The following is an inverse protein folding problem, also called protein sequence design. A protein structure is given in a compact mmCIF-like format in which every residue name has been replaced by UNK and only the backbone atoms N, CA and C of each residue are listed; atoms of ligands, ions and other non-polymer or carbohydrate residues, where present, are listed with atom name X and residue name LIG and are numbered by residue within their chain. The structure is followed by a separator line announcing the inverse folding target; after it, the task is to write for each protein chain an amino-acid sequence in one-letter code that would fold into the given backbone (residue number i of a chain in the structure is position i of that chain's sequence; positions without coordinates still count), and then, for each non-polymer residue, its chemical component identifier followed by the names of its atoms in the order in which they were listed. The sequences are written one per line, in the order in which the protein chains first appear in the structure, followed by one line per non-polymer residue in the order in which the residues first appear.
data_IF_887322485071
#
_entry.id   IF_887322485071
#
_cell.length_a   1.000
_cell.length_b   1.000
_cell.length_c   1.000
_cell.angle_alpha   90.00
_cell.angle_beta   90.00
_cell.angle_gamma   90.00
#
_symmetry.space_group_name_H-M   'P 1'
#
loop_
_entity.id
_entity.type
_entity.pdbx_description
1 polymer ?
#
# COMPACT_ATOMS: atom_id res chain seq x y z
N UNK A 1 -12.20 -23.79 -23.00
CA UNK A 1 -11.81 -23.43 -24.23
C UNK A 1 -11.89 -21.44 -23.42
N UNK A 2 -12.11 -21.15 -22.82
CA UNK A 2 -13.10 -19.92 -22.01
C UNK A 2 -11.70 -18.65 -21.04
N UNK A 3 -10.27 -19.55 -21.19
CA UNK A 3 -9.71 -18.54 -20.22
C UNK A 3 -8.73 -17.45 -20.80
N UNK A 4 -9.06 -17.51 -22.76
CA UNK A 4 -7.91 -16.72 -23.56
C UNK A 4 -8.23 -15.19 -23.92
N UNK A 5 -10.02 -15.26 -23.77
CA UNK A 5 -10.79 -13.79 -24.04
C UNK A 5 -10.74 -13.16 -22.83
N UNK A 6 -11.28 -13.25 -21.26
CA UNK A 6 -10.60 -12.20 -20.62
C UNK A 6 -9.54 -11.89 -19.97
N UNK A 7 -8.11 -12.12 -20.70
CA UNK A 7 -7.07 -11.47 -20.24
C UNK A 7 -7.25 -10.54 -20.90
N UNK A 8 -7.65 -10.67 -22.47
CA UNK A 8 -7.40 -9.26 -23.44
C UNK A 8 -8.05 -7.90 -23.27
N UNK A 9 -9.57 -8.33 -22.32
CA UNK A 9 -9.83 -7.04 -22.50
C UNK A 9 -9.55 -6.11 -20.95
N UNK A 10 -8.79 -6.78 -19.93
CA UNK A 10 -8.46 -6.31 -19.22
C UNK A 10 -7.60 -4.41 -19.00
N UNK A 11 -6.86 -4.93 -19.87
CA UNK A 11 -5.85 -3.50 -20.25
C UNK A 11 -6.89 -2.70 -20.85
N UNK A 12 -7.90 -2.94 -21.65
CA UNK A 12 -8.84 -2.01 -22.32
C UNK A 12 -9.77 -1.49 -21.16
N UNK A 13 -10.25 -2.28 -19.88
CA UNK A 13 -11.38 -1.79 -19.04
C UNK A 13 -10.28 -1.35 -18.48
N UNK A 14 -9.23 -0.93 -17.42
CA UNK A 14 -8.77 0.10 -17.42
C UNK A 14 -8.28 1.47 -17.68
N UNK A 15 -7.86 0.88 -18.94
CA UNK A 15 -7.63 2.67 -19.77
C UNK A 15 -8.68 3.35 -20.09
N UNK A 16 -10.37 2.96 -20.08
CA UNK A 16 -11.35 3.39 -19.93
C UNK A 16 -11.71 3.63 -18.53
N UNK A 17 -11.68 3.11 -17.65
CA UNK A 17 -11.73 3.66 -16.65
C UNK A 17 -10.56 4.82 -16.14
N UNK A 18 -9.73 4.83 -16.65
CA UNK A 18 -8.73 5.97 -16.65
C UNK A 18 -9.39 7.28 -17.30
N UNK A 19 -9.26 6.74 -18.65
CA UNK A 19 -10.14 7.96 -19.44
C UNK A 19 -11.65 8.50 -19.33
N UNK A 20 -12.24 7.70 -18.51
CA UNK A 20 -13.35 8.31 -17.30
C UNK A 20 -12.93 8.86 -16.09
N UNK A 21 -12.31 8.67 -15.94
CA UNK A 21 -11.81 9.65 -14.61
C UNK A 21 -11.30 10.43 -14.99
N UNK A 22 -10.34 11.08 -16.11
CA UNK A 22 -9.93 12.36 -16.54
C UNK A 22 -11.04 12.72 -17.36
N UNK A 23 -12.02 12.48 -18.09
CA UNK A 23 -12.83 13.32 -18.69
C UNK A 23 -14.26 14.35 -17.49
N UNK A 24 -14.47 13.45 -16.52
CA UNK A 24 -15.16 14.13 -15.18
C UNK A 24 -14.27 15.16 -14.75
N UNK A 25 -12.73 14.85 -14.29
CA UNK A 25 -11.59 15.85 -13.57
C UNK A 25 -11.76 16.72 -14.70
N UNK A 26 -11.86 16.77 -15.83
CA UNK A 26 -11.29 18.12 -16.51
C UNK A 26 -13.17 18.75 -16.98
N UNK A 27 -14.38 17.83 -17.09
CA UNK A 27 -15.61 18.46 -16.84
C UNK A 27 -15.87 19.46 -16.31
N UNK A 28 -14.86 19.46 -14.83
CA UNK A 28 -14.98 19.93 -14.09
C UNK A 28 -16.41 20.56 -13.68
N UNK A 29 -17.25 19.55 -13.82
CA UNK A 29 -18.79 19.55 -13.23
C UNK A 29 -18.89 19.64 -11.76
N UNK A 30 -18.01 18.90 -10.88
CA UNK A 30 -17.92 18.79 -9.43
C UNK A 30 -17.02 19.57 -8.71
N UNK A 31 -16.45 19.61 -7.71
CA UNK A 31 -15.61 20.14 -6.79
C UNK A 31 -14.45 19.39 -6.66
N UNK A 32 -14.31 17.92 -6.92
CA UNK A 32 -13.71 16.77 -6.42
C UNK A 32 -13.99 15.81 -7.47
N UNK A 33 -13.14 14.61 -7.39
CA UNK A 33 -13.69 13.39 -8.13
C UNK A 33 -12.28 12.50 -6.87
N UNK A 34 -13.36 11.56 -6.68
CA UNK A 34 -12.67 10.18 -5.51
C UNK A 34 -12.20 8.82 -6.50
N UNK A 35 -11.53 8.47 -6.34
CA UNK A 35 -10.54 7.15 -7.24
C UNK A 35 -10.02 6.32 -6.01
N UNK A 36 -10.84 5.13 -5.54
CA UNK A 36 -10.62 3.79 -4.92
C UNK A 36 -9.67 3.43 -5.68
N UNK A 37 -8.40 2.96 -5.35
CA UNK A 37 -7.43 2.00 -6.00
C UNK A 37 -6.89 0.68 -5.07
N UNK A 38 -7.25 -0.23 -5.70
CA UNK A 38 -6.72 -1.30 -4.53
C UNK A 38 -4.65 -1.78 -5.13
N UNK A 39 -4.44 -2.54 -3.84
CA UNK A 39 -2.96 -2.64 -4.67
C UNK A 39 -2.38 -2.94 -5.65
N UNK A 40 -1.59 -1.87 -6.18
CA UNK A 40 -1.19 -1.93 -7.09
C UNK A 40 -1.67 -1.85 -8.44
N UNK A 41 -3.08 -0.78 -8.48
CA UNK A 41 -3.94 -0.68 -9.55
C UNK A 41 -3.29 0.55 -10.51
N UNK A 42 -2.16 1.09 -10.19
CA UNK A 42 -1.25 2.12 -11.02
C UNK A 42 -1.59 3.32 -10.32
N UNK A 43 -1.92 3.68 -8.98
CA UNK A 43 -2.38 5.08 -8.07
C UNK A 43 -1.12 6.35 -8.99
N UNK A 44 -0.17 5.75 -8.65
CA UNK A 44 1.26 7.11 -8.84
C UNK A 44 1.28 7.34 -10.71
N UNK A 45 0.33 6.50 -11.55
CA UNK A 45 0.26 6.66 -13.03
C UNK A 45 -0.41 7.51 -12.96
N UNK A 46 -2.07 7.12 -12.57
CA UNK A 46 -3.15 8.19 -12.43
C UNK A 46 -2.52 9.74 -11.90
N UNK A 47 -2.17 9.63 -10.48
CA UNK A 47 -1.61 10.95 -10.04
C UNK A 47 -0.80 11.75 -11.54
N UNK A 48 -0.06 11.01 -12.16
CA UNK A 48 0.97 11.57 -12.92
C UNK A 48 0.61 12.34 -14.26
N UNK A 49 -0.66 11.27 -14.62
CA UNK A 49 -1.32 11.61 -16.29
C UNK A 49 -2.42 12.71 -15.50
N UNK A 50 -3.24 12.62 -14.22
CA UNK A 50 -3.81 13.66 -14.31
C UNK A 50 -3.28 15.23 -14.21
N UNK A 51 -2.10 15.26 -13.42
CA UNK A 51 -1.29 16.66 -13.35
C UNK A 51 -0.89 16.76 -14.71
N UNK A 52 -0.59 15.90 -15.94
CA UNK A 52 0.06 16.39 -16.89
C UNK A 52 -1.21 16.95 -18.31
N UNK A 53 -2.45 16.06 -17.90
CA UNK A 53 -3.45 16.53 -18.84
C UNK A 53 -3.99 17.84 -17.77
N UNK A 54 -3.77 18.26 -16.49
CA UNK A 54 -4.28 19.49 -16.47
C UNK A 54 -3.33 20.41 -16.59
N UNK A 55 -1.82 20.30 -16.66
CA UNK A 55 -1.41 21.06 -16.98
C UNK A 55 -1.20 21.50 -18.56
N UNK A 56 -1.32 20.38 -19.60
CA UNK A 56 -1.73 20.57 -20.46
C UNK A 56 -2.55 21.73 -21.15
N UNK A 57 -4.24 21.85 -20.01
CA UNK A 57 -4.85 22.91 -20.19
C UNK A 57 -4.40 24.36 -19.53
N UNK A 58 -3.01 24.47 -19.29
CA UNK A 58 -2.39 25.38 -19.35
C UNK A 58 -2.54 25.64 -17.33
N UNK A 59 -3.62 25.13 -16.98
CA UNK A 59 -3.49 25.04 -15.38
C UNK A 59 -2.40 24.94 -14.52
N UNK A 60 -2.19 25.41 -13.24
CA UNK A 60 -0.95 25.07 -12.38
C UNK A 60 -1.78 23.78 -11.70
N UNK A 61 -0.70 22.74 -11.26
CA UNK A 61 -1.19 21.87 -10.26
C UNK A 61 -1.05 21.54 -8.96
N UNK A 62 -1.51 21.78 -7.82
CA UNK A 62 -0.80 21.63 -6.56
C UNK A 62 -0.66 20.02 -6.39
N UNK A 63 0.11 19.21 -5.73
CA UNK A 63 -0.15 17.96 -5.43
C UNK A 63 0.20 17.63 -4.06
N UNK A 64 -0.30 17.11 -3.28
CA UNK A 64 -0.19 16.73 -1.90
C UNK A 64 0.10 15.43 -1.74
N UNK A 65 1.26 14.87 -1.43
CA UNK A 65 1.24 13.60 -0.75
C UNK A 65 1.45 13.33 0.92
N UNK A 66 1.64 12.12 1.40
CA UNK A 66 1.77 11.93 2.60
C UNK A 66 3.55 11.88 3.19
N UNK A 67 4.13 11.41 2.68
CA UNK A 67 5.58 11.05 2.98
C UNK A 67 6.80 12.15 1.56
N UNK A 68 7.83 12.45 2.39
CA UNK A 68 9.21 12.82 1.30
C UNK A 68 9.30 11.99 0.45
N UNK A 69 8.98 10.48 0.39
CA UNK A 69 9.51 9.41 -0.39
C UNK A 69 8.58 9.63 -1.86
N UNK A 70 7.34 9.51 -0.92
CA UNK A 70 6.45 9.81 -2.08
C UNK A 70 6.60 11.17 -2.75
N UNK A 71 6.55 12.10 -2.29
CA UNK A 71 7.30 13.19 -3.05
C UNK A 71 8.00 13.76 -3.92
N UNK A 72 9.24 13.10 -3.68
CA UNK A 72 10.58 12.67 -4.52
C UNK A 72 10.10 11.37 -6.04
N UNK A 73 9.21 10.16 -5.13
CA UNK A 73 9.03 9.60 -6.55
C UNK A 73 8.25 10.25 -7.34
N UNK A 74 6.98 10.73 -7.00
CA UNK A 74 6.07 11.83 -7.82
C UNK A 74 6.86 12.61 -8.73
N UNK A 75 8.14 13.75 -7.88
CA UNK A 75 8.82 14.22 -9.01
C UNK A 75 9.46 13.73 -10.04
N UNK A 76 10.32 12.68 -9.71
CA UNK A 76 11.15 11.87 -10.40
C UNK A 76 9.76 11.58 -11.61
N UNK A 77 9.03 11.06 -11.40
CA UNK A 77 7.89 10.52 -12.65
C UNK A 77 7.06 11.90 -13.37
N UNK A 78 7.05 12.76 -12.61
CA UNK A 78 6.52 13.91 -13.32
C UNK A 78 7.72 15.05 -14.40
N UNK A 79 8.60 15.09 -13.45
CA UNK A 79 9.60 15.41 -14.47
C UNK A 79 10.11 14.70 -15.80
N UNK A 80 10.02 13.66 -15.89
CA UNK A 80 10.30 12.68 -16.75
C UNK A 80 9.13 12.63 -17.72
N UNK A 81 7.71 12.95 -17.34
CA UNK A 81 6.76 13.18 -17.97
C UNK A 81 6.50 14.28 -18.90
N UNK A 82 6.63 15.21 -18.01
CA UNK A 82 6.54 16.30 -18.36
C UNK A 82 7.39 16.72 -19.20
N UNK A 83 8.49 16.89 -19.06
CA UNK A 83 9.71 16.78 -19.94
C UNK A 83 9.59 16.30 -21.11
N UNK A 84 8.99 15.00 -21.60
CA UNK A 84 8.55 14.73 -22.77
C UNK A 84 7.57 15.24 -23.79
N UNK A 85 6.74 15.80 -22.99
CA UNK A 85 5.66 16.62 -23.46
C UNK A 85 5.72 18.07 -23.68
N UNK A 86 6.41 18.45 -23.02
CA UNK A 86 6.93 20.12 -22.82
C UNK A 86 7.60 20.74 -21.83
N UNK A 87 8.84 20.47 -23.29
CA UNK A 87 9.96 21.37 -22.46
C UNK A 87 10.14 22.28 -21.72
N UNK A 88 9.59 23.20 -21.73
CA UNK A 88 9.38 24.43 -20.55
C UNK A 88 8.52 23.98 -18.75
N UNK A 89 7.87 22.96 -18.91
CA UNK A 89 7.20 22.51 -17.60
C UNK A 89 8.17 22.56 -16.81
N UNK A 90 8.01 23.20 -15.55
CA UNK A 90 8.93 22.81 -14.71
C UNK A 90 8.39 21.81 -13.47
N UNK A 91 8.86 21.23 -12.44
CA UNK A 91 8.55 20.69 -11.76
C UNK A 91 8.53 21.13 -10.12
N UNK A 92 8.13 21.39 -9.36
CA UNK A 92 8.45 21.81 -8.02
C UNK A 92 8.26 21.40 -6.98
N UNK A 93 9.80 21.11 -6.25
CA UNK A 93 9.21 20.37 -5.03
C UNK A 93 9.31 21.33 -4.05
N UNK A 94 8.58 21.59 -3.12
CA UNK A 94 8.17 21.92 -1.88
C UNK A 94 8.53 21.35 -0.91
N UNK A 95 10.05 21.94 0.03
CA UNK A 95 10.04 21.09 1.02
C UNK A 95 10.49 21.87 2.23
N UNK A 96 11.15 21.29 3.05
CA UNK A 96 11.75 22.08 4.47
C UNK A 96 12.63 23.26 4.02
N UNK A 97 12.69 24.02 4.86
CA UNK A 97 14.28 25.13 4.93
C UNK A 97 15.62 23.61 4.99
N UNK A 98 16.63 23.77 4.49
CA UNK A 98 18.05 22.94 4.51
C UNK A 98 17.43 21.90 4.36
N UNK A 99 16.33 21.26 3.72
CA UNK A 99 16.71 19.85 2.77
C UNK A 99 17.33 19.88 1.46
N UNK A 100 18.26 18.55 1.96
CA UNK A 100 18.77 18.05 0.74
C UNK A 100 18.35 17.24 -0.06
N UNK A 101 18.22 17.88 -1.41
CA UNK A 101 17.96 16.55 -2.59
C UNK A 101 18.26 15.41 -2.42
N UNK A 102 17.73 14.16 -2.84
CA UNK A 102 18.47 12.76 -3.30
C UNK A 102 18.63 13.38 -4.82
N UNK A 103 20.17 12.39 -4.77
CA UNK A 103 20.51 12.31 -5.79
C UNK A 103 19.48 12.32 -7.28
N UNK A 104 19.21 11.32 -6.92
CA UNK A 104 18.17 10.88 -8.09
C UNK A 104 17.12 12.51 -8.42
N UNK A 105 16.79 13.41 -8.07
CA UNK A 105 16.43 14.65 -7.73
C UNK A 105 17.08 15.90 -8.53
N UNK A 106 18.82 15.90 -8.10
CA UNK A 106 19.74 16.69 -8.22
C UNK A 106 19.89 17.17 -9.64
N UNK A 107 19.62 15.57 -10.39
CA UNK A 107 19.85 15.81 -11.76
C UNK A 107 19.01 16.18 -12.45
N UNK A 108 17.84 16.52 -12.44
CA UNK A 108 17.08 17.14 -13.43
C UNK A 108 16.90 17.97 -13.66
N UNK A 109 16.84 18.67 -14.73
CA UNK A 109 17.04 20.02 -15.34
C UNK A 109 15.69 20.88 -14.95
N UNK A 110 14.57 20.16 -14.98
CA UNK A 110 13.11 20.49 -15.27
C UNK A 110 12.85 20.78 -13.73
N UNK A 111 12.86 20.85 -12.71
CA UNK A 111 12.84 20.36 -11.71
C UNK A 111 13.78 21.72 -10.61
N UNK A 112 12.24 22.25 -9.45
CA UNK A 112 13.12 23.28 -9.21
C UNK A 112 12.38 22.97 -7.42
N UNK A 113 14.04 23.07 -6.41
CA UNK A 113 13.70 22.54 -5.46
C UNK A 113 13.70 23.76 -4.12
N UNK A 114 12.58 23.80 -3.40
CA UNK A 114 12.53 25.44 -2.43
C UNK A 114 11.65 25.24 -1.70
N UNK A 115 11.86 25.87 -0.10
CA UNK A 115 11.35 25.90 0.96
C UNK A 115 10.29 27.10 1.22
N UNK A 116 10.21 27.74 -0.26
CA UNK A 116 9.23 29.17 -0.32
C UNK A 116 8.30 28.47 -1.62
N UNK A 117 6.97 28.40 -1.61
CA UNK A 117 6.21 28.06 -2.10
C UNK A 117 5.97 29.61 -3.12
N UNK A 118 6.46 30.72 -3.17
CA UNK A 118 6.88 31.99 -3.92
C UNK A 118 7.69 31.26 -4.82
N UNK A 119 8.69 31.24 -4.27
CA UNK A 119 10.20 31.02 -5.27
C UNK A 119 9.65 30.08 -6.75
N UNK A 120 8.66 29.35 -5.95
CA UNK A 120 8.20 27.87 -7.21
C UNK A 120 6.66 28.78 -7.60
N UNK A 121 6.59 29.60 -7.74
CA UNK A 121 5.20 29.92 -8.31
C UNK A 121 5.13 30.34 -10.11
N UNK A 122 6.26 30.15 -10.39
CA UNK A 122 6.90 29.38 -12.16
C UNK A 122 6.30 28.43 -12.28
N UNK A 123 6.33 27.00 -11.65
CA UNK A 123 6.30 25.98 -11.89
C UNK A 123 4.80 25.46 -12.16
N UNK A 124 4.74 24.64 -13.42
CA UNK A 124 3.43 23.71 -13.71
C UNK A 124 3.19 22.83 -12.86
N UNK A 125 3.52 22.24 -11.70
CA UNK A 125 3.04 20.92 -10.98
C UNK A 125 3.82 21.63 -9.65
N UNK A 126 3.19 21.83 -8.17
CA UNK A 126 4.21 21.90 -7.60
C UNK A 126 3.70 20.63 -6.38
N UNK A 127 4.66 19.97 -5.74
CA UNK A 127 4.86 18.82 -4.97
C UNK A 127 5.26 18.83 -3.54
N UNK A 128 4.48 18.84 -2.65
CA UNK A 128 4.86 18.80 -0.74
C UNK A 128 3.99 17.82 -0.54
N UNK A 129 4.91 17.89 0.78
CA UNK A 129 4.04 16.64 2.08
C UNK A 129 2.61 17.48 2.29
N UNK A 130 1.59 16.83 3.05
CA UNK A 130 0.61 17.36 3.63
C UNK A 130 0.99 18.74 4.85
N UNK A 131 1.48 17.99 5.82
CA UNK A 131 2.37 18.99 6.69
C UNK A 131 2.82 20.28 5.92
N UNK A 132 4.10 20.07 5.37
CA UNK A 132 4.62 21.07 4.05
C UNK A 132 3.37 22.23 3.83
N UNK A 133 2.35 21.68 3.03
CA UNK A 133 1.73 22.82 3.27
C UNK A 133 0.81 23.21 3.74
N UNK A 134 0.21 22.72 4.72
CA UNK A 134 -0.44 22.95 6.21
C UNK A 134 0.15 24.77 6.57
N UNK A 135 1.62 24.78 5.85
CA UNK A 135 2.26 25.86 5.92
C UNK A 135 2.29 27.26 5.35
N UNK A 136 1.56 26.69 3.59
CA UNK A 136 2.26 27.43 2.65
C UNK A 136 0.63 28.55 3.37
N UNK A 137 0.40 29.81 2.85
CA UNK A 137 -0.10 31.12 3.31
C UNK A 137 -0.34 31.94 1.54
N UNK A 138 -1.56 32.69 1.54
CA UNK A 138 -1.66 33.69 0.71
C UNK A 138 -1.60 33.15 -0.71
N UNK A 139 -1.67 31.25 -1.09
CA UNK A 139 -1.23 31.08 -2.30
C UNK A 139 -2.23 30.45 -2.42
N UNK A 140 -2.94 30.15 -4.00
CA UNK A 140 -3.80 29.34 -3.82
C UNK A 140 -3.67 28.65 -5.57
N UNK A 141 -4.52 27.48 -5.98
CA UNK A 141 -4.92 26.47 -6.85
C UNK A 141 -5.85 26.44 -7.02
N UNK A 142 -6.04 26.28 -8.67
CA UNK A 142 -7.65 25.99 -9.37
C UNK A 142 -7.64 24.20 -9.59
N UNK A 143 -6.47 23.87 -8.85
CA UNK A 143 -6.72 21.96 -9.34
C UNK A 143 -6.13 21.43 -7.73
N UNK A 144 -6.08 20.65 -7.29
CA UNK A 144 -5.09 19.57 -6.32
C UNK A 144 -5.12 18.61 -6.75
N UNK A 145 -4.17 17.90 -6.37
CA UNK A 145 -4.20 16.30 -6.52
C UNK A 145 -3.52 15.86 -4.87
N UNK A 146 -4.65 14.90 -4.25
CA UNK A 146 -3.85 14.28 -3.06
C UNK A 146 -3.95 13.09 -3.40
N UNK A 147 -2.83 12.42 -3.60
CA UNK A 147 -2.24 11.06 -3.11
C UNK A 147 -1.95 10.73 -1.97
N UNK A 148 -2.35 9.20 -1.62
CA UNK A 148 -2.84 8.47 -0.69
C UNK A 148 -3.97 9.05 0.02
N UNK A 149 -5.29 9.63 -0.27
CA UNK A 149 -6.09 10.71 0.44
C UNK A 149 -7.04 9.53 1.50
N UNK A 150 -6.87 8.31 1.40
CA UNK A 150 -7.31 7.90 2.74
C UNK A 150 -6.80 7.88 3.57
N UNK A 151 -5.63 7.60 3.82
CA UNK A 151 -4.58 7.79 4.87
C UNK A 151 -4.20 9.76 5.09
N UNK A 152 -4.50 10.69 4.71
CA UNK A 152 -4.82 11.51 4.96
C UNK A 152 -5.99 12.08 6.17
N UNK A 153 -5.57 12.31 7.35
CA UNK A 153 -6.38 12.91 8.07
C UNK A 153 -7.83 13.98 8.12
N UNK A 154 -9.09 14.03 8.40
CA UNK A 154 -9.87 14.90 7.94
C UNK A 154 -9.24 16.14 8.51
N UNK A 155 -8.79 16.61 9.61
CA UNK A 155 -8.62 17.47 9.75
C UNK A 155 -6.97 18.27 9.23
N UNK A 156 -6.31 17.55 8.87
CA UNK A 156 -5.37 17.96 7.88
C UNK A 156 -5.89 18.29 6.33
N UNK A 157 -6.89 17.64 5.86
CA UNK A 157 -7.66 18.07 4.36
C UNK A 157 -8.79 19.39 4.69
N UNK A 158 -8.69 19.68 6.18
CA UNK A 158 -9.53 20.80 6.02
C UNK A 158 -8.35 21.67 6.01
N UNK A 159 -7.09 22.17 6.87
CA UNK A 159 -5.97 22.77 6.89
C UNK A 159 -5.52 23.16 5.44
N UNK A 160 -5.74 22.11 4.16
CA UNK A 160 -5.72 22.58 3.24
C UNK A 160 -6.77 22.74 2.09
N UNK A 161 -8.18 22.84 2.77
CA UNK A 161 -9.21 22.86 1.32
C UNK A 161 -9.23 24.54 1.43
N UNK A 162 -9.28 25.61 1.37
CA UNK A 162 -8.80 26.36 1.49
C UNK A 162 -7.87 26.84 0.08
N UNK A 163 -7.52 26.26 -0.09
CA UNK A 163 -5.60 26.68 -1.08
C UNK A 163 -6.39 25.93 -2.41
N UNK A 164 -7.00 25.44 -2.52
CA UNK A 164 -7.86 24.93 -3.99
C UNK A 164 -9.09 24.91 -3.96
N UNK A 165 -9.79 25.15 -5.56
CA UNK A 165 -10.85 25.27 -5.72
C UNK A 165 -11.55 23.95 -6.03
N UNK A 166 -10.95 22.98 -7.08
CA UNK A 166 -11.11 21.90 -6.77
C UNK A 166 -9.75 20.57 -7.09
N UNK A 167 -10.46 19.09 -6.56
CA UNK A 167 -9.60 18.16 -6.01
C UNK A 167 -9.79 16.63 -7.12
N UNK A 168 -8.52 15.77 -7.19
CA UNK A 168 -8.15 14.57 -7.27
C UNK A 168 -8.09 14.04 -6.32
N UNK A 169 -8.86 13.09 -5.32
CA UNK A 169 -8.77 12.41 -4.04
C UNK A 169 -8.33 11.14 -4.97
N UNK A 170 -6.94 10.46 -4.39
CA UNK A 170 -6.56 9.27 -5.20
C UNK A 170 -6.13 8.55 -3.79
N UNK A 171 -6.58 7.08 -3.64
CA UNK A 171 -6.09 6.47 -2.42
C UNK A 171 -6.39 5.29 -2.28
N UNK A 172 -6.35 4.10 -1.13
CA UNK A 172 -6.73 2.92 -1.32
C UNK A 172 -7.31 2.47 0.25
N UNK A 173 -8.78 2.32 -0.23
CA UNK A 173 -10.04 2.13 1.14
C UNK A 173 -9.47 1.07 2.18
N UNK A 174 -8.50 -0.07 1.50
CA UNK A 174 -8.34 -1.44 2.18
C UNK A 174 -7.28 -1.39 3.03
N UNK A 175 -6.38 -0.37 2.83
CA UNK A 175 -4.87 0.19 3.50
C UNK A 175 -5.01 0.83 5.02
N UNK A 176 -3.97 0.92 5.15
CA UNK A 176 -4.09 1.74 6.72
C UNK A 176 -4.66 2.79 6.53
N UNK A 177 -5.62 3.13 8.23
CA UNK A 177 -6.23 4.25 8.54
C UNK A 177 -5.19 5.47 8.63
N UNK A 178 -5.89 6.82 9.24
CA UNK A 178 -4.80 7.95 9.48
C UNK A 178 -4.58 7.69 11.07
N UNK A 179 -3.07 8.30 11.16
CA UNK A 179 -2.22 8.00 12.25
C UNK A 179 -2.18 9.23 12.75
N UNK A 180 -2.85 9.58 14.10
CA UNK A 180 -2.07 10.37 14.90
C UNK A 180 -1.14 9.64 16.17
N UNK A 181 0.14 11.16 16.45
CA UNK A 181 0.72 10.78 17.19
C UNK A 181 0.22 11.50 19.01
N UNK A 182 -1.09 11.93 18.61
CA UNK A 182 -1.90 12.72 19.28
C UNK A 182 -3.07 12.16 20.60
N UNK A 183 -3.46 11.92 21.69
CA UNK A 183 -4.61 10.83 21.89
C UNK A 183 -5.85 12.21 21.65
N UNK A 184 -6.63 11.21 20.28
CA UNK A 184 -7.86 11.41 20.19
C UNK A 184 -9.00 11.06 20.72
N UNK A 185 -8.85 10.07 21.44
CA UNK A 185 -9.83 8.80 21.84
C UNK A 185 -11.29 9.47 22.20
N UNK A 186 -11.44 10.81 22.81
CA UNK A 186 -12.57 11.36 23.47
C UNK A 186 -12.99 11.88 22.00
N UNK A 187 -12.81 11.88 20.78
CA UNK A 187 -13.52 12.37 19.67
C UNK A 187 -13.87 10.61 18.89
N UNK A 188 -13.10 10.18 19.45
CA UNK A 188 -13.11 8.33 18.70
C UNK A 188 -14.86 8.27 18.09
N UNK A 189 -15.55 8.27 16.98
CA UNK A 189 -16.64 7.45 16.43
C UNK A 189 -17.56 8.98 16.73
N UNK A 190 -17.11 10.10 16.73
CA UNK A 190 -18.06 11.09 16.47
C UNK A 190 -17.39 11.94 15.11
N UNK A 191 -18.76 12.63 14.58
CA UNK A 191 -19.02 13.39 13.25
C UNK A 191 -17.50 14.32 13.35
N UNK A 192 -16.69 14.63 14.04
CA UNK A 192 -15.60 15.74 14.27
C UNK A 192 -14.36 14.64 15.01
N UNK A 193 -14.53 13.28 14.61
CA UNK A 193 -13.27 12.69 14.67
C UNK A 193 -12.28 13.21 13.83
N UNK A 194 -10.65 13.58 14.29
CA UNK A 194 -9.84 14.08 13.17
C UNK A 194 -9.24 13.23 12.88
N UNK A 195 -9.17 11.94 13.00
CA UNK A 195 -8.69 10.62 13.24
C UNK A 195 -9.39 9.59 11.59
N UNK A 196 -10.97 10.47 11.50
CA UNK A 196 -11.55 9.64 10.07
C UNK A 196 -10.64 10.17 8.70
N UNK A 197 -10.47 9.42 8.07
CA UNK A 197 -10.34 9.36 6.74
C UNK A 197 -11.05 10.65 6.34
N UNK A 198 -9.63 11.20 5.76
CA UNK A 198 -10.50 12.79 4.80
C UNK A 198 -11.06 12.50 3.47
N UNK A 199 -11.24 11.22 2.72
CA UNK A 199 -12.35 10.83 1.87
C UNK A 199 -13.30 10.65 2.74
N UNK A 200 -13.56 10.05 3.70
CA UNK A 200 -14.94 9.29 4.38
C UNK A 200 -15.65 10.92 4.80
N UNK A 201 -14.80 11.73 5.08
CA UNK A 201 -15.88 12.83 5.95
C UNK A 201 -16.10 13.53 4.83
N UNK A 202 -15.25 13.74 3.27
CA UNK A 202 -15.57 14.52 1.95
C UNK A 202 -16.99 14.00 1.61
N UNK A 203 -16.63 12.38 1.62
CA UNK A 203 -18.23 11.70 0.65
C UNK A 203 -18.93 11.71 1.57
N UNK A 204 -18.97 11.87 3.17
CA UNK A 204 -20.48 12.35 3.56
C UNK A 204 -21.11 13.52 3.96
N UNK A 205 -20.45 14.48 3.55
CA UNK A 205 -20.76 16.07 3.26
C UNK A 205 -20.92 16.62 1.73
N UNK A 206 -20.81 15.30 1.04
CA UNK A 206 -20.13 15.40 -0.60
C UNK A 206 -20.87 14.31 -1.17
N UNK A 207 -22.29 14.16 -1.13
CA UNK A 207 -22.66 12.44 -1.37
C UNK A 207 -22.66 12.43 -2.81
N UNK A 208 -23.02 13.32 -3.21
CA UNK A 208 -22.77 13.53 -4.85
C UNK A 208 -21.50 13.77 -5.79
N UNK A 209 -20.53 13.64 -5.16
CA UNK A 209 -18.76 13.64 -5.65
C UNK A 209 -18.96 12.26 -6.31
N UNK A 210 -18.62 11.99 -7.77
CA UNK A 210 -18.19 11.50 -8.39
C UNK A 210 -16.96 10.10 -7.78
N UNK A 211 -17.36 8.49 -7.69
CA UNK A 211 -16.43 7.72 -7.20
C UNK A 211 -16.38 7.07 -8.18
N UNK A 212 -14.72 6.67 -8.67
CA UNK A 212 -14.35 6.13 -9.41
C UNK A 212 -13.64 4.59 -9.06
N UNK A 213 -13.50 3.37 -9.56
CA UNK A 213 -12.76 2.65 -9.20
C UNK A 213 -11.77 2.38 -9.86
N UNK A 214 -10.48 2.10 -9.90
CA UNK A 214 -9.57 0.96 -10.61
C UNK A 214 -9.76 -0.36 -10.38
N UNK A 215 -10.09 -0.88 -11.44
CA UNK A 215 -10.47 -2.14 -11.43
C UNK A 215 -9.28 -3.64 -11.63
N UNK A 216 -8.29 -3.27 -11.72
CA UNK A 216 -7.27 -3.77 -12.36
C UNK A 216 -5.83 -4.06 -11.14
N UNK A 217 -5.41 -4.83 -10.82
CA UNK A 217 -3.98 -4.59 -10.05
C UNK A 217 -3.04 -5.31 -11.06
N UNK A 218 -2.22 -4.85 -10.92
CA UNK A 218 -1.02 -4.97 -11.57
C UNK A 218 0.54 -5.61 -11.18
N UNK A 219 -0.10 -5.44 -9.64
CA UNK A 219 0.96 -6.16 -8.61
C UNK A 219 0.54 -7.66 -8.59
N UNK A 220 -0.48 -7.53 -8.19
CA UNK A 220 -1.14 -9.20 -7.24
C UNK A 220 -1.00 -9.90 -8.13
N UNK A 221 -0.26 -10.86 -7.91
CA UNK A 221 -0.76 -12.47 -8.66
C UNK A 221 -1.90 -12.68 -8.83
N UNK A 222 -2.31 -13.69 -9.66
CA UNK A 222 -3.91 -14.22 -9.78
C UNK A 222 -3.95 -14.76 -8.62
N UNK A 223 -3.27 -15.94 -8.12
CA UNK A 223 -3.50 -16.46 -6.46
C UNK A 223 -4.02 -15.68 -5.61
N UNK A 224 -3.22 -14.48 -5.70
CA UNK A 224 -4.07 -13.59 -4.58
C UNK A 224 -5.31 -12.50 -4.92
N UNK A 225 -5.87 -12.77 -6.23
CA UNK A 225 -7.25 -11.94 -6.77
C UNK A 225 -8.29 -12.13 -5.70
N UNK A 226 -8.40 -13.59 -5.46
CA UNK A 226 -9.94 -13.61 -4.52
C UNK A 226 -9.54 -13.66 -2.77
N UNK A 227 -8.51 -14.25 -2.33
CA UNK A 227 -8.53 -13.72 -0.80
C UNK A 227 -8.08 -12.57 -0.71
N UNK A 228 -7.47 -11.20 -1.48
CA UNK A 228 -6.86 -10.44 -1.07
C UNK A 228 -8.64 -9.59 -1.20
N UNK A 229 -9.07 -9.93 -2.42
CA UNK A 229 -10.30 -9.20 -2.89
C UNK A 229 -11.64 -9.32 -1.80
N UNK A 230 -11.68 -10.32 -1.56
CA UNK A 230 -12.21 -10.82 -0.43
C UNK A 230 -12.47 -10.30 1.36
N UNK A 231 -11.20 -10.40 1.47
CA UNK A 231 -10.63 -10.25 3.16
C UNK A 231 -10.67 -8.40 2.86
N UNK A 232 -10.18 -7.56 1.94
CA UNK A 232 -9.99 -6.29 1.87
C UNK A 232 -10.71 -5.58 1.42
N UNK A 233 -11.38 -6.06 0.16
CA UNK A 233 -12.55 -5.06 -0.71
C UNK A 233 -13.60 -5.48 -1.06
N UNK A 234 -14.30 -6.48 -0.47
CA UNK A 234 -15.70 -7.29 -0.45
C UNK A 234 -16.53 -6.52 -1.15
N UNK A 235 -16.56 -4.97 -1.37
CA UNK A 235 -17.62 -4.23 -2.14
C UNK A 235 -17.14 -3.65 -3.30
N UNK A 236 -16.11 -3.84 -3.50
CA UNK A 236 -15.02 -3.07 -4.42
C UNK A 236 -14.70 -4.23 -5.47
N UNK A 237 -13.70 -5.11 -5.10
CA UNK A 237 -13.32 -6.48 -5.90
C UNK A 237 -12.21 -5.53 -6.55
N UNK A 238 -11.44 -6.15 -7.27
CA UNK A 238 -10.57 -5.90 -8.65
C UNK A 238 -9.80 -7.45 -8.88
N UNK A 239 -9.41 -7.05 -10.10
CA UNK A 239 -8.88 -8.25 -10.46
C UNK A 239 -7.13 -8.05 -10.92
N UNK A 240 -6.35 -9.22 -10.91
CA UNK A 240 -5.30 -9.41 -10.99
C UNK A 240 -5.13 -9.08 -12.49
N UNK A 241 -3.97 -8.07 -12.97
CA UNK A 241 -3.34 -8.10 -14.86
C UNK A 241 -2.80 -9.15 -15.01
N UNK A 242 -2.04 -9.74 -13.92
CA UNK A 242 -1.55 -11.49 -14.62
C UNK A 242 -2.31 -12.79 -14.23
N UNK A 243 -2.31 -13.06 -15.50
CA UNK A 243 -3.11 -14.49 -16.05
C UNK A 243 -2.85 -15.47 -14.93
N UNK A 244 -3.60 -16.80 -14.53
CA UNK A 244 -2.74 -17.93 -13.71
C UNK A 244 -1.95 -18.23 -14.53
N UNK A 245 -0.85 -18.72 -13.47
CA UNK A 245 0.14 -19.29 -13.32
C UNK A 245 1.14 -18.33 -14.78
N UNK A 246 0.92 -17.25 -14.82
CA UNK A 246 2.05 -16.24 -15.11
C UNK A 246 2.49 -15.66 -14.55
N UNK A 247 2.99 -15.67 -12.88
CA UNK A 247 3.67 -15.22 -12.06
C UNK A 247 3.62 -16.31 -10.93
N UNK A 248 4.98 -16.94 -10.96
CA UNK A 248 5.43 -18.09 -10.35
C UNK A 248 6.59 -18.04 -9.51
N UNK A 249 6.65 -18.45 -8.04
CA UNK A 249 8.07 -18.47 -7.81
C UNK A 249 8.36 -20.03 -8.24
N UNK A 250 9.71 -20.28 -7.80
CA UNK A 250 10.47 -21.41 -8.35
C UNK A 250 11.88 -21.72 -7.93
N UNK A 251 11.98 -22.74 -7.89
CA UNK A 251 13.84 -23.43 -6.85
C UNK A 251 15.02 -23.57 -7.64
N UNK A 252 15.82 -23.37 -8.05
CA UNK A 252 16.85 -23.54 -8.84
C UNK A 252 17.66 -24.76 -7.66
N UNK A 253 17.76 -24.79 -6.57
CA UNK A 253 18.35 -25.66 -6.04
C UNK A 253 17.25 -26.47 -4.99
N UNK A 254 17.97 -27.90 -4.45
CA UNK A 254 16.86 -28.80 -3.62
C UNK A 254 16.52 -28.38 -2.50
N UNK A 255 14.77 -29.08 -2.51
CA UNK A 255 14.27 -28.81 -1.55
C UNK A 255 14.83 -29.93 -0.10
N UNK A 256 15.04 -29.24 1.14
CA UNK A 256 15.43 -30.54 2.18
C UNK A 256 14.50 -30.87 2.72
N UNK A 257 14.80 -31.93 3.53
CA UNK A 257 13.52 -32.33 4.51
C UNK A 257 12.95 -30.92 5.72
N UNK A 258 12.33 -30.98 5.87
CA UNK A 258 11.52 -30.38 7.43
C UNK A 258 10.49 -28.99 6.73
N UNK A 259 10.24 -27.97 7.63
CA UNK A 259 9.46 -27.26 7.87
C UNK A 259 9.05 -26.08 6.88
N UNK A 260 10.60 -25.50 6.71
CA UNK A 260 10.51 -23.92 6.21
C UNK A 260 11.16 -24.33 4.77
N UNK A 261 11.46 -25.63 4.30
CA UNK A 261 11.47 -26.05 2.66
C UNK A 261 10.01 -26.47 2.46
N UNK A 262 9.27 -27.31 2.91
CA UNK A 262 8.26 -27.32 2.78
C UNK A 262 7.28 -26.16 3.06
N UNK A 263 7.20 -25.52 3.27
CA UNK A 263 7.04 -23.85 3.23
C UNK A 263 6.98 -23.33 2.12
N UNK A 264 8.48 -23.25 1.57
CA UNK A 264 8.91 -22.85 0.20
C UNK A 264 8.14 -23.52 -0.64
N UNK A 265 8.17 -24.37 -0.95
CA UNK A 265 7.87 -25.57 -2.13
C UNK A 265 6.00 -25.40 -1.98
N UNK A 266 5.25 -25.20 -0.87
CA UNK A 266 3.53 -24.46 -0.87
C UNK A 266 3.52 -23.55 -1.44
N UNK A 267 4.53 -22.70 -1.20
CA UNK A 267 4.38 -20.82 -1.73
C UNK A 267 4.68 -20.90 -2.82
N UNK A 268 5.77 -21.66 -3.91
CA UNK A 268 5.78 -21.73 -5.00
C UNK A 268 4.98 -22.59 -5.55
N UNK A 269 4.03 -23.65 -4.91
CA UNK A 269 3.09 -24.36 -5.64
C UNK A 269 1.72 -23.24 -5.86
N UNK A 270 1.77 -22.68 -4.59
CA UNK A 270 0.10 -21.90 -4.65
C UNK A 270 0.07 -20.44 -4.71
N UNK A 271 1.22 -19.68 -4.44
CA UNK A 271 1.77 -18.44 -4.19
C UNK A 271 1.38 -17.95 -3.01
N UNK A 272 0.77 -18.55 -1.54
CA UNK A 272 0.60 -18.37 -0.15
C UNK A 272 1.45 -19.59 0.19
N UNK A 273 1.61 -19.68 1.81
CA UNK A 273 2.13 -20.24 2.55
C UNK A 273 1.88 -19.97 3.79
N UNK A 274 1.63 -20.71 4.92
CA UNK A 274 1.96 -20.45 6.41
C UNK A 274 2.58 -21.42 7.26
N UNK A 275 3.66 -21.32 7.06
CA UNK A 275 4.52 -21.70 8.48
C UNK A 275 4.24 -21.73 9.71
N UNK A 276 3.61 -22.84 10.25
CA UNK A 276 2.57 -22.89 11.46
C UNK A 276 3.42 -23.38 12.55
N UNK A 277 3.98 -22.60 13.54
CA UNK A 277 4.55 -23.15 14.73
C UNK A 277 3.40 -23.30 16.06
N UNK A 278 4.06 -24.19 16.63
CA UNK A 278 3.21 -24.52 17.76
C UNK A 278 2.82 -23.39 18.74
N UNK A 279 1.84 -23.51 19.14
CA UNK A 279 0.51 -22.65 20.35
C UNK A 279 1.58 -22.69 21.35
N UNK A 280 1.82 -20.98 21.59
CA UNK A 280 2.75 -20.10 22.58
C UNK A 280 2.69 -18.64 22.28
N UNK A 281 2.30 -18.53 24.19
CA UNK A 281 1.70 -17.33 24.40
C UNK A 281 3.20 -16.79 24.55
N UNK A 282 3.71 -15.18 23.82
CA UNK A 282 4.79 -13.99 23.93
C UNK A 282 4.25 -13.08 24.11
N UNK A 283 5.24 -12.51 25.18
CA UNK A 283 4.82 -11.06 25.43
C UNK A 283 4.86 -9.72 24.67
N UNK A 284 6.28 -9.87 24.06
CA UNK A 284 6.85 -8.44 23.03
C UNK A 284 7.42 -9.45 21.65
N UNK A 285 8.61 -10.13 21.56
CA UNK A 285 9.06 -10.66 20.57
C UNK A 285 9.45 -12.07 20.86
N UNK A 286 8.61 -12.70 20.24
CA UNK A 286 8.69 -14.28 19.78
C UNK A 286 9.96 -14.57 19.07
N UNK A 287 11.32 -14.98 20.15
CA UNK A 287 12.36 -15.96 19.43
C UNK A 287 12.63 -16.85 18.65
N UNK A 288 11.23 -17.35 18.24
CA UNK A 288 11.81 -18.72 17.64
C UNK A 288 10.67 -18.13 16.27
N UNK A 289 10.00 -17.62 16.37
CA UNK A 289 9.42 -17.20 15.01
C UNK A 289 10.18 -16.00 14.39
N UNK A 290 10.80 -15.24 15.34
CA UNK A 290 12.04 -14.68 14.23
C UNK A 290 13.01 -15.25 14.01
N UNK A 291 13.45 -16.24 14.72
CA UNK A 291 14.27 -17.33 14.17
C UNK A 291 13.55 -17.87 12.67
N UNK A 292 12.09 -18.47 12.61
CA UNK A 292 11.64 -19.17 11.54
C UNK A 292 11.73 -17.96 10.32
N UNK A 293 10.58 -16.85 10.79
CA UNK A 293 11.01 -16.08 9.75
C UNK A 293 12.44 -15.43 9.00
N UNK A 294 13.83 -15.61 9.64
CA UNK A 294 14.88 -15.09 9.36
C UNK A 294 15.42 -16.84 8.24
N UNK A 295 15.35 -17.97 9.23
CA UNK A 295 15.80 -18.70 8.28
C UNK A 295 14.96 -18.97 6.96
N UNK A 296 13.58 -18.82 7.06
CA UNK A 296 12.78 -18.96 5.47
C UNK A 296 13.24 -17.78 4.34
N UNK A 297 13.69 -17.02 5.03
CA UNK A 297 14.24 -15.68 4.04
C UNK A 297 15.65 -16.23 3.34
N UNK A 298 16.67 -16.79 4.66
CA UNK A 298 17.59 -16.91 4.02
C UNK A 298 17.81 -18.22 3.36
N UNK A 299 17.02 -19.32 3.45
CA UNK A 299 16.69 -20.49 2.90
C UNK A 299 16.01 -20.32 1.19
N UNK A 300 15.09 -19.19 1.12
CA UNK A 300 14.41 -18.32 0.03
C UNK A 300 15.63 -18.44 -0.78
N UNK A 301 16.58 -17.96 -0.42
CA UNK A 301 18.01 -17.49 -1.54
C UNK A 301 18.83 -18.27 -1.41
N UNK A 302 19.39 -19.49 -0.90
CA UNK A 302 19.86 -20.20 -0.45
C UNK A 302 19.48 -21.54 -2.21
N UNK A 303 18.36 -21.57 -1.91
CA UNK A 303 17.61 -22.20 -3.08
C UNK A 303 17.89 -22.04 -4.00
N UNK A 304 18.36 -21.03 -4.12
CA UNK A 304 18.11 -20.03 -5.65
C UNK A 304 16.75 -19.62 -6.50
N UNK A 305 16.28 -18.98 -5.59
CA UNK A 305 14.73 -18.31 -5.88
C UNK A 305 14.77 -17.43 -7.53
N UNK A 306 13.71 -17.75 -8.07
CA UNK A 306 13.50 -17.90 -9.52
C UNK A 306 12.24 -17.01 -9.47
N UNK A 307 11.99 -15.69 -9.90
CA UNK A 307 10.61 -14.88 -9.82
C UNK A 307 10.09 -14.93 -11.53
N UNK A 308 9.36 -15.72 -12.18
CA UNK A 308 8.60 -15.94 -13.56
C UNK A 308 7.61 -14.68 -13.49
N UNK A 309 7.44 -13.84 -14.67
CA UNK A 309 6.73 -13.55 -14.95
C UNK A 309 6.26 -13.47 -16.65
N UNK A 310 5.35 -14.05 -16.78
CA UNK A 310 5.51 -15.18 -18.32
C UNK A 310 6.34 -15.23 -18.99
N UNK A 311 7.04 -14.74 -19.83
CA UNK A 311 8.21 -15.42 -20.36
C UNK A 311 9.78 -14.86 -19.98
N UNK A 312 9.51 -13.73 -18.90
CA UNK A 312 10.75 -13.05 -18.27
C UNK A 312 11.04 -13.78 -16.85
N UNK A 313 11.99 -14.36 -16.42
CA UNK A 313 12.44 -15.10 -15.49
C UNK A 313 13.82 -14.12 -14.92
N UNK A 314 14.08 -14.07 -13.62
CA UNK A 314 15.28 -13.24 -13.09
C UNK A 314 15.49 -13.95 -11.46
N UNK A 315 16.40 -13.75 -11.04
CA UNK A 315 16.95 -15.01 -9.78
C UNK A 315 16.09 -13.61 -9.01
N UNK A 316 15.63 -14.34 -7.67
CA UNK A 316 15.32 -13.77 -6.35
C UNK A 316 16.63 -13.05 -5.55
N UNK A 317 16.81 -11.50 -5.64
CA UNK A 317 17.64 -10.66 -4.75
C UNK A 317 17.31 -10.35 -3.59
N UNK A 318 18.39 -9.99 -2.43
CA UNK A 318 17.91 -9.89 -1.01
C UNK A 318 16.86 -8.59 -0.89
N UNK A 319 17.35 -7.24 -1.89
CA UNK A 319 16.59 -6.50 -2.15
C UNK A 319 15.28 -6.42 -2.71
N UNK A 320 14.61 -7.65 -3.32
CA UNK A 320 13.52 -7.96 -4.08
C UNK A 320 12.39 -9.02 -2.95
N UNK A 321 12.82 -9.18 -1.55
CA UNK A 321 12.47 -10.17 -0.55
C UNK A 321 12.55 -8.69 0.63
N UNK A 322 10.72 -8.79 1.05
CA UNK A 322 10.57 -8.02 2.38
C UNK A 322 9.78 -8.58 3.16
N UNK A 323 10.53 -8.64 4.57
CA UNK A 323 9.91 -9.00 5.70
C UNK A 323 8.88 -8.19 6.55
N UNK A 324 7.59 -8.52 6.99
CA UNK A 324 6.55 -7.17 7.48
C UNK A 324 6.46 -7.94 8.89
N UNK A 325 6.72 -6.82 9.82
CA UNK A 325 5.85 -6.98 11.20
C UNK A 325 5.03 -5.81 11.72
N UNK A 326 4.66 -6.41 12.85
CA UNK A 326 3.23 -5.15 13.33
C UNK A 326 4.46 -4.12 14.23
N UNK A 327 5.27 -4.77 15.04
CA UNK A 327 6.28 -4.11 15.99
C UNK A 327 7.49 -3.53 15.87
N UNK A 328 8.25 -2.61 15.73
CA UNK A 328 9.18 -2.49 15.77
C UNK A 328 10.42 -2.91 16.45
N UNK A 329 10.38 -3.80 17.55
CA UNK A 329 10.88 -4.71 18.80
C UNK A 329 10.81 -6.02 17.37
N UNK A 330 10.06 -6.74 16.74
CA UNK A 330 10.04 -7.33 15.95
C UNK A 330 10.59 -7.19 14.75
N UNK A 331 10.53 -6.20 14.42
CA UNK A 331 11.55 -5.62 12.66
C UNK A 331 12.86 -5.25 13.21
N UNK A 332 13.57 -5.01 15.08
CA UNK A 332 14.70 -5.16 14.54
C UNK A 332 15.20 -6.69 15.53
N UNK A 333 14.42 -7.42 15.98
CA UNK A 333 15.23 -8.60 16.37
C UNK A 333 15.12 -9.32 14.81
N UNK A 334 14.32 -8.90 13.74
CA UNK A 334 13.94 -10.18 12.29
C UNK A 334 15.44 -9.61 12.01
N UNK A 335 16.13 -8.24 11.65
CA UNK A 335 16.68 -7.48 11.12
C UNK A 335 17.85 -8.08 11.85
N UNK A 336 18.05 -8.45 13.03
CA UNK A 336 19.74 -8.86 13.95
C UNK A 336 19.40 -10.72 13.50
N UNK A 337 18.42 -11.15 13.26
CA UNK A 337 18.31 -12.78 13.01
C UNK A 337 18.92 -12.92 11.44
N UNK A 338 18.63 -11.92 10.42
CA UNK A 338 18.92 -12.34 9.37
C UNK A 338 20.16 -11.50 9.33
N UNK A 339 20.91 -10.87 9.92
CA UNK A 339 22.26 -10.29 9.97
C UNK A 339 23.12 -11.21 10.17
N UNK A 340 23.11 -12.15 11.80
CA UNK A 340 23.42 -13.52 11.80
C UNK A 340 23.37 -14.60 11.13
N UNK A 341 23.00 -14.45 10.08
CA UNK A 341 22.49 -15.68 8.84
C UNK A 341 23.29 -15.10 7.89
N UNK A 342 23.69 -14.13 7.86
CA UNK A 342 24.32 -13.73 6.15
C UNK A 342 23.26 -12.99 5.04
N UNK A 343 22.06 -12.75 5.62
CA UNK A 343 21.03 -12.34 4.92
C UNK A 343 20.86 -10.51 4.72
N UNK A 344 21.99 -10.02 4.45
CA UNK A 344 22.14 -8.77 4.56
C UNK A 344 21.17 -8.27 2.74
N UNK A 345 20.27 -7.00 3.08
CA UNK A 345 19.64 -6.77 1.40
C UNK A 345 18.39 -6.51 1.82
N UNK A 346 17.94 -7.96 2.56
CA UNK A 346 16.43 -8.12 2.82
C UNK A 346 15.66 -7.08 3.24
N UNK A 347 14.64 -6.20 3.44
CA UNK A 347 14.07 -5.03 3.04
C UNK A 347 13.16 -6.01 4.79
N UNK A 348 13.93 -5.46 5.95
CA UNK A 348 12.32 -5.70 7.14
C UNK A 348 11.94 -4.11 7.64
N UNK A 349 10.46 -4.56 7.60
CA UNK A 349 9.93 -3.15 8.14
C UNK A 349 8.69 -3.55 8.63
N UNK A 350 7.82 -2.26 9.20
CA UNK A 350 6.23 -2.35 9.62
C UNK A 350 5.67 -2.02 8.48
N UNK A 351 4.21 -2.53 8.20
CA UNK A 351 3.54 -2.28 7.49
C UNK A 351 3.52 -0.79 7.03
N UNK A 352 3.13 0.00 7.87
CA UNK A 352 3.66 1.79 7.69
C UNK A 352 4.81 2.05 6.69
N UNK A 353 5.72 1.37 6.78
CA UNK A 353 6.85 1.76 5.86
C UNK A 353 7.07 0.77 5.20
N UNK A 354 6.37 -0.27 4.98
CA UNK A 354 6.19 -1.16 3.07
C UNK A 354 5.14 -0.86 2.48
N UNK A 355 4.36 0.08 3.03
CA UNK A 355 3.27 0.66 2.39
C UNK A 355 3.96 2.00 1.02
N UNK A 356 2.98 1.33 0.15
CA UNK A 356 3.86 1.73 -1.48
C UNK A 356 4.79 0.88 -2.09
N UNK A 357 5.09 0.01 -0.82
CA UNK A 357 6.50 -1.02 -1.96
C UNK A 357 5.85 -1.73 -2.61
N UNK A 358 7.16 -2.83 -3.50
CA UNK A 358 6.14 -3.75 -4.30
C UNK A 358 7.61 -5.19 -3.79
N UNK A 359 7.58 -6.45 -4.04
CA UNK A 359 8.89 -7.48 -3.81
C UNK A 359 8.10 -8.20 -4.47
N UNK A 360 9.26 -9.54 -4.63
CA UNK A 360 8.95 -10.51 -5.10
C UNK A 360 8.52 -11.33 -4.55
N UNK A 361 8.59 -11.05 -3.68
CA UNK A 361 8.65 -12.26 -2.11
C UNK A 361 8.11 -11.83 -0.89
N UNK A 362 7.52 -11.93 -0.30
CA UNK A 362 6.90 -11.24 1.06
C UNK A 362 6.73 -12.10 1.97
N UNK A 363 7.53 -12.07 3.61
CA UNK A 363 7.26 -13.02 4.61
C UNK A 363 6.74 -12.04 5.62
N UNK A 364 5.80 -12.31 6.14
CA UNK A 364 5.24 -11.62 7.13
C UNK A 364 5.12 -12.69 8.72
N UNK A 365 5.69 -12.09 9.30
CA UNK A 365 5.13 -12.20 11.05
C UNK A 365 3.44 -11.66 11.29
N UNK A 366 2.59 -12.79 11.63
CA UNK A 366 1.34 -12.29 11.92
C UNK A 366 1.29 -11.73 12.71
N UNK A 367 0.53 -10.84 12.77
CA UNK A 367 0.18 -9.78 14.12
C UNK A 367 -0.32 -10.44 15.00
N UNK A 368 -1.26 -11.39 15.06
CA UNK A 368 -1.65 -11.84 15.94
C UNK A 368 -1.28 -13.13 16.21
N UNK A 369 0.31 -13.52 16.01
CA UNK A 369 0.84 -14.55 16.83
C UNK A 369 1.29 -14.79 17.35
N UNK A 370 1.37 -15.67 19.02
CA UNK A 370 1.54 -15.37 19.81
C UNK A 370 0.80 -14.52 21.26
N UNK A 371 -0.04 -13.97 20.70
CA UNK A 371 -0.73 -13.42 21.60
C UNK A 371 -1.79 -13.79 22.32
N UNK A 372 -2.04 -13.70 23.20
CA UNK A 372 -3.46 -13.61 24.27
C UNK A 372 -4.66 -12.50 24.02
N UNK A 373 -4.71 -11.55 23.37
CA UNK A 373 -5.55 -10.62 23.26
C UNK A 373 -5.44 -9.92 21.78
N UNK A 374 -6.86 -9.99 21.14
CA UNK A 374 -6.76 -9.32 19.97
C UNK A 374 -7.07 -8.02 20.04
N UNK A 375 -6.05 -6.94 20.37
CA UNK A 375 -6.48 -5.48 20.14
C UNK A 375 -6.83 -4.83 19.14
N UNK A 376 -7.66 -3.73 18.83
CA UNK A 376 -7.97 -2.99 17.89
C UNK A 376 -6.49 -2.70 17.07
N UNK A 377 -5.17 -2.69 17.37
CA UNK A 377 -3.61 -2.52 17.18
C UNK A 377 -3.49 -3.55 15.71
N UNK A 378 -3.82 -4.80 16.39
CA UNK A 378 -3.65 -6.28 16.01
C UNK A 378 -4.61 -6.72 14.78
N UNK A 379 -5.72 -6.19 14.99
CA UNK A 379 -7.08 -6.44 14.22
C UNK A 379 -6.88 -5.80 13.08
N UNK A 380 -6.42 -4.14 13.25
CA UNK A 380 -6.54 -3.22 12.03
C UNK A 380 -6.14 -4.03 10.67
N UNK A 381 -7.65 -3.74 9.84
CA UNK A 381 -7.50 -4.49 8.27
C UNK A 381 -6.46 -4.31 7.28
N UNK A 382 -5.96 -2.79 7.44
CA UNK A 382 -5.45 -1.79 6.41
C UNK A 382 -4.16 -2.25 7.14
N UNK A 383 -3.71 -3.01 8.50
CA UNK A 383 -1.97 -3.63 8.70
C UNK A 383 -1.92 -4.80 7.98
N UNK A 384 -3.12 -5.71 8.33
CA UNK A 384 -3.15 -7.31 7.35
C UNK A 384 -2.82 -7.19 5.92
N UNK A 385 -3.51 -6.54 5.54
CA UNK A 385 -4.00 -5.96 4.03
C UNK A 385 -2.39 -5.19 3.26
N UNK A 386 -1.62 -4.35 3.80
CA UNK A 386 -0.30 -3.88 3.79
C UNK A 386 0.57 -5.00 3.75
N UNK A 387 0.86 -5.69 4.95
CA UNK A 387 1.74 -6.98 4.74
C UNK A 387 1.11 -8.00 3.77
N UNK A 388 0.24 -8.49 3.19
CA UNK A 388 -0.38 -9.29 2.38
C UNK A 388 0.00 -8.93 1.06
N UNK A 389 0.07 -7.60 0.92
CA UNK A 389 -0.42 -7.62 -0.48
C UNK A 389 0.85 -6.66 -1.29
N UNK A 390 1.94 -6.67 -0.66
CA UNK A 390 2.89 -6.37 -1.33
C UNK A 390 4.01 -7.29 -2.28
N UNK A 391 3.09 -8.26 -2.13
CA UNK A 391 4.05 -9.54 -3.24
C UNK A 391 3.79 -9.43 -4.35
N UNK A 392 4.64 -9.92 -5.64
CA UNK A 392 4.30 -10.36 -6.93
C UNK A 392 4.18 -11.32 -7.17
N UNK A 393 4.94 -13.05 -6.67
CA UNK A 393 5.11 -13.70 -6.72
C UNK A 393 4.46 -14.53 -5.98
N UNK A 394 4.94 -14.63 -4.40
CA UNK A 394 4.39 -15.59 -3.17
C UNK A 394 4.39 -14.40 -1.83
N UNK A 395 3.33 -14.76 -0.81
CA UNK A 395 3.36 -14.33 0.34
C UNK A 395 3.48 -15.58 1.41
N UNK A 396 4.46 -15.61 2.11
CA UNK A 396 4.66 -16.60 3.36
C UNK A 396 4.45 -16.23 4.39
N UNK A 397 3.84 -16.85 5.08
CA UNK A 397 2.82 -16.20 6.95
C UNK A 397 3.70 -17.08 7.57
N UNK A 398 4.29 -16.61 8.97
CA UNK A 398 4.83 -17.37 9.88
C UNK A 398 4.08 -16.80 10.74
N UNK A 399 3.38 -17.80 11.57
CA UNK A 399 2.30 -17.37 12.64
C UNK A 399 2.45 -18.76 13.48
N UNK A 400 2.12 -18.50 14.89
CA UNK A 400 1.74 -19.80 15.83
C UNK A 400 0.10 -20.19 15.64
N UNK A 401 -0.11 -21.47 16.17
CA UNK A 401 -1.01 -22.42 16.42
C UNK A 401 -1.62 -21.23 17.13
N UNK A 402 -3.34 -21.36 17.16
CA UNK A 402 -4.35 -20.73 18.29
C UNK A 402 -4.82 -19.31 17.84
N UNK A 403 -4.38 -19.09 16.54
CA UNK A 403 -5.26 -17.41 16.16
C UNK A 403 -6.28 -17.79 15.83
N UNK A 404 -7.04 -18.68 15.23
CA UNK A 404 -8.36 -18.51 15.02
C UNK A 404 -9.28 -18.50 15.99
N UNK A 405 -8.69 -19.77 17.65
CA UNK A 405 -9.68 -19.45 18.63
C UNK A 405 -9.22 -18.39 19.34
N UNK A 406 -8.32 -17.84 19.06
CA UNK A 406 -8.03 -16.27 19.95
C UNK A 406 -9.15 -15.01 19.04
N UNK A 407 -9.14 -15.60 17.90
CA UNK A 407 -10.52 -14.75 17.03
C UNK A 407 -11.70 -15.05 17.50
N UNK A 408 -12.09 -16.09 18.00
CA UNK A 408 -13.35 -16.70 18.76
C UNK A 408 -13.50 -16.05 19.83
N UNK A 409 -12.78 -16.25 20.88
CA UNK A 409 -12.84 -16.02 21.91
C UNK A 409 -12.48 -13.92 21.87
N UNK A 410 -12.42 -13.67 21.32
CA UNK A 410 -12.25 -12.12 20.73
C UNK A 410 -13.05 -11.50 19.58
N UNK A 411 -14.43 -11.47 19.50
CA UNK A 411 -15.08 -10.87 18.56
C UNK A 411 -14.80 -9.63 17.95
N UNK A 412 -15.30 -9.31 16.87
CA UNK A 412 -15.14 -7.61 16.98
C UNK A 412 -16.18 -7.23 17.74
N UNK A 413 -15.56 -6.54 18.25
CA UNK A 413 -16.83 -4.87 19.44
C UNK A 413 -16.38 -3.65 18.96
N UNK A 414 -16.14 -3.24 17.80
CA UNK A 414 -15.85 -2.08 16.88
C UNK A 414 -17.05 -1.26 18.05
N UNK A 415 -16.95 -0.57 18.45
CA UNK A 415 -18.47 0.29 18.78
C UNK A 415 -18.89 1.65 17.55
N UNK A 416 -20.17 1.12 17.37
CA UNK A 416 -20.79 1.73 16.39
C UNK A 416 -21.66 2.82 16.82
N UNK A 417 -21.23 4.26 16.35
CA UNK A 417 -21.78 5.09 16.69
C UNK A 417 -22.76 5.77 15.51
N UNK A 418 -23.55 6.56 16.17
CA UNK A 418 -24.65 7.37 15.21
C UNK A 418 -23.70 8.31 13.90
N UNK A 419 -23.84 8.12 12.70
CA UNK A 419 -23.33 9.11 11.84
C UNK A 419 -21.99 8.60 11.69
N UNK A 420 -21.28 7.50 12.31
CA UNK A 420 -19.99 7.39 11.50
C UNK A 420 -19.76 6.19 10.88
N UNK A 421 -19.57 6.15 9.31
CA UNK A 421 -19.20 5.64 8.50
C UNK A 421 -18.21 3.74 9.26
N UNK A 422 -19.56 2.97 9.02
CA UNK A 422 -18.88 1.85 9.44
C UNK A 422 -17.40 1.35 8.80
N UNK A 423 -16.63 0.65 8.91
CA UNK A 423 -15.58 0.14 8.06
C UNK A 423 -15.82 -1.07 7.84
N UNK A 424 -15.88 -1.45 6.78
CA UNK A 424 -15.98 -2.85 6.39
C UNK A 424 -15.03 -3.26 5.21
N UNK A 425 -14.73 -4.71 5.31
CA UNK A 425 -14.29 -5.36 6.37
C UNK A 425 -14.25 -4.78 7.58
N UNK A 426 -14.73 -5.56 8.50
CA UNK A 426 -13.58 -4.78 10.00
C UNK A 426 -12.36 -5.81 10.13
N UNK A 427 -11.63 -5.38 10.92
CA UNK A 427 -10.52 -6.29 11.36
C UNK A 427 -10.61 -7.61 11.62
N UNK A 428 -11.50 -8.27 12.22
CA UNK A 428 -11.68 -9.72 12.50
C UNK A 428 -12.03 -10.00 11.36
N UNK A 429 -13.38 -9.69 10.73
CA UNK A 429 -13.44 -10.52 9.13
C UNK A 429 -12.53 -10.95 8.62
N UNK A 430 -12.06 -9.70 7.99
CA UNK A 430 -10.37 -9.38 7.56
C UNK A 430 -9.83 -10.73 8.09
N UNK A 431 -9.02 -10.72 9.20
CA UNK A 431 -8.42 -11.58 9.69
C UNK A 431 -8.41 -13.57 9.90
N UNK A 432 -10.15 -13.98 9.48
CA UNK A 432 -10.81 -14.77 9.72
C UNK A 432 -10.95 -15.06 7.76
N UNK A 433 -11.01 -14.34 7.29
CA UNK A 433 -11.33 -14.68 5.65
C UNK A 433 -9.87 -15.06 4.98
N UNK A 434 -8.57 -13.93 5.86
CA UNK A 434 -7.11 -14.70 5.58
C UNK A 434 -7.17 -15.86 6.25
N UNK A 435 -6.96 -16.23 6.85
CA UNK A 435 -6.96 -17.42 8.01
C UNK A 435 -7.89 -18.55 7.25
N UNK A 436 -8.84 -18.38 6.69
CA UNK A 436 -9.59 -19.54 6.07
C UNK A 436 -8.46 -19.85 4.74
N UNK A 437 -8.35 -18.64 3.94
CA UNK A 437 -7.03 -19.47 2.83
C UNK A 437 -6.09 -19.85 3.46
N UNK A 438 -5.09 -18.94 4.28
CA UNK A 438 -4.15 -19.72 4.84
C UNK A 438 -4.24 -21.11 5.59
N UNK A 439 -5.39 -21.22 5.97
CA UNK A 439 -5.25 -23.05 6.12
C UNK A 439 -5.37 -23.93 5.21
N UNK A 440 -5.89 -23.66 4.12
CA UNK A 440 -5.28 -24.19 3.16
C UNK A 440 -3.67 -24.72 2.36
N UNK A 441 -3.19 -23.72 2.83
CA UNK A 441 -1.64 -23.61 2.61
C UNK A 441 -0.73 -23.80 3.86
N UNK A 442 -1.17 -24.42 5.39
CA UNK A 442 -0.48 -24.80 6.15
C UNK A 442 0.30 -25.32 6.15
N UNK A 443 1.57 -25.49 7.07
CA UNK A 443 2.85 -26.26 7.15
C UNK A 443 3.22 -25.98 8.53
N UNK A 444 3.02 -27.13 9.34
CA UNK A 444 3.24 -27.14 10.55
C UNK A 444 4.40 -27.26 10.72
N UNK A 445 4.99 -26.66 11.21
CA UNK A 445 6.63 -26.60 12.11
C UNK A 445 6.34 -27.83 13.35
N UNK A 446 7.27 -28.98 13.05
CA UNK A 446 6.95 -29.79 14.28
C UNK A 446 8.12 -29.90 15.09
#
# INVERSE_FOLDING_TARGET
MTGRSEVSDQPMTADRVTAAILADLLAARHPGVVVDSPPGAGKSTLVVRAAAEIAATGQRVMIVAQTNEQVDDLVVRLSARLGAQRPDAVVGRLSRAGFGAPQRIEGLSNVAVSSDAGELAHATVTIATAAKWAHVRDRHWRWAIVDEAYQMRSDSLLGLASRFDRALFVGDPGQLDPFSTVDSDRWRGLAWDPMQSAVAVLLRNNPDLPVHRLPVSWRLPASAEGVVSRAFYPFTGFRSGAAAHERELRFTGPSRSGPVDATLDEAARSGWALLELPARHTIRTDAEAVAAVAATARRLLERGAVARSGADERPVTPDRIAVGAAHRDQVAAIERGLAARGGFGVKVDTANRLQGAEFDVVIVLHPLSGRRDATTFHLESGRLCVLTSRHRHACIVVGRAGIPELLDAHPSVEPVHLKSLLKFPDGWEANQAMLDHLSRHTVPAL
#
